data_IF_556707019039
#
_entry.id   IF_556707019039
#
_cell.length_a   1.000
_cell.length_b   1.000
_cell.length_c   1.000
_cell.angle_alpha   90.00
_cell.angle_beta   90.00
_cell.angle_gamma   90.00
#
_symmetry.space_group_name_H-M   'P 1'
#
loop_
_entity.id
_entity.type
_entity.pdbx_description
1 polymer ?
#
# COMPACT_ATOMS: atom_id res chain seq x y z
N UNK A 1 -8.79 1.98 -45.85
CA UNK A 1 -8.39 2.42 -44.87
C UNK A 1 -8.78 1.73 -43.20
N UNK A 2 -7.43 1.19 -43.12
CA UNK A 2 -7.44 0.67 -41.85
C UNK A 2 -7.90 1.46 -40.36
N UNK A 3 -8.62 1.40 -39.59
CA UNK A 3 -9.12 2.02 -38.50
C UNK A 3 -7.81 1.94 -37.57
N UNK A 4 -6.93 2.91 -37.01
CA UNK A 4 -6.04 2.61 -35.81
C UNK A 4 -6.42 2.15 -35.07
N UNK A 5 -6.14 1.08 -34.52
CA UNK A 5 -6.58 -0.55 -33.91
C UNK A 5 -7.25 -0.07 -32.60
N UNK A 6 -7.96 -0.11 -32.39
CA UNK A 6 -8.97 -0.34 -30.78
C UNK A 6 -8.47 -1.47 -30.30
N UNK A 7 -7.43 -2.24 -31.11
CA UNK A 7 -6.31 -3.53 -30.02
C UNK A 7 -5.36 -2.56 -29.59
N UNK A 8 -5.01 -1.56 -30.15
CA UNK A 8 -3.24 -1.21 -29.22
C UNK A 8 -4.49 0.00 -27.87
N UNK A 9 -5.46 0.30 -28.25
CA UNK A 9 -6.14 0.82 -27.31
C UNK A 9 -6.60 -0.12 -25.93
N UNK A 10 -7.13 -0.81 -26.64
CA UNK A 10 -7.50 -2.62 -25.89
C UNK A 10 -5.93 -3.08 -24.98
N UNK A 11 -4.99 -3.12 -25.26
CA UNK A 11 -4.22 -3.10 -24.68
C UNK A 11 -3.54 -2.06 -23.43
N UNK A 12 -3.18 -1.24 -23.89
CA UNK A 12 -2.96 0.21 -23.06
C UNK A 12 -4.03 0.30 -21.94
N UNK A 13 -5.39 -0.40 -22.28
CA UNK A 13 -6.21 -0.03 -21.00
C UNK A 13 -6.24 -1.29 -20.17
N UNK A 14 -5.90 -2.54 -20.79
CA UNK A 14 -5.66 -3.74 -20.11
C UNK A 14 -4.72 -3.72 -19.09
N UNK A 15 -3.27 -3.16 -19.67
CA UNK A 15 -1.98 -3.34 -18.95
C UNK A 15 -1.98 -2.17 -17.79
N UNK A 16 -2.54 -0.93 -18.11
CA UNK A 16 -3.19 -0.01 -16.90
C UNK A 16 -3.78 -0.77 -15.98
N UNK A 17 -5.12 -1.34 -15.85
CA UNK A 17 -6.42 -2.03 -15.31
C UNK A 17 -5.20 -3.23 -14.26
N UNK A 18 -4.30 -4.23 -15.29
CA UNK A 18 -3.86 -4.97 -14.52
C UNK A 18 -2.87 -4.45 -13.61
N UNK A 19 -1.89 -3.18 -13.95
CA UNK A 19 -0.79 -2.53 -12.81
C UNK A 19 -1.79 -1.67 -11.58
N UNK A 20 -2.76 -1.36 -12.01
CA UNK A 20 -3.64 -0.49 -10.44
C UNK A 20 -4.07 -1.71 -9.81
N UNK A 21 -4.78 -3.29 -10.77
CA UNK A 21 -5.06 -4.07 -9.93
C UNK A 21 -4.25 -5.06 -8.85
N UNK A 22 -2.89 -5.21 -9.77
CA UNK A 22 -1.60 -5.91 -9.12
C UNK A 22 -0.89 -4.97 -8.18
N UNK A 23 -1.08 -3.30 -8.30
CA UNK A 23 -0.83 -2.37 -6.98
C UNK A 23 -1.56 -2.25 -6.19
N UNK A 24 -2.64 -2.53 -6.02
CA UNK A 24 -3.97 -2.55 -5.23
C UNK A 24 -3.90 -4.12 -4.50
N UNK A 25 -3.46 -5.16 -5.04
CA UNK A 25 -3.72 -6.56 -4.75
C UNK A 25 -2.30 -7.29 -4.10
N UNK A 26 -1.12 -6.59 -4.31
CA UNK A 26 0.36 -7.00 -4.33
C UNK A 26 0.86 -6.32 -2.64
N UNK A 27 0.96 -6.93 -1.39
CA UNK A 27 1.47 -6.58 -0.09
C UNK A 27 2.90 -6.20 -0.66
N UNK A 28 3.62 -6.67 -1.44
CA UNK A 28 5.34 -6.00 -1.53
C UNK A 28 4.81 -5.29 -2.64
N UNK A 29 4.41 -4.71 -2.83
CA UNK A 29 4.30 -3.33 -4.38
C UNK A 29 4.64 -2.67 -4.06
N UNK A 30 4.24 -1.46 -2.69
CA UNK A 30 4.90 -0.78 -1.77
C UNK A 30 6.26 -0.74 -1.80
N UNK A 31 6.79 -1.58 -1.36
CA UNK A 31 8.51 -1.71 -0.98
C UNK A 31 9.48 -1.93 -2.18
N UNK A 32 8.31 -2.43 -3.47
CA UNK A 32 9.11 -2.61 -4.62
C UNK A 32 9.20 -0.79 -5.15
N UNK A 33 8.35 0.23 -4.99
CA UNK A 33 8.31 1.17 -5.69
C UNK A 33 9.24 1.98 -4.80
N UNK A 34 9.48 1.82 -3.30
CA UNK A 34 10.01 2.68 -2.63
C UNK A 34 11.54 1.91 -2.25
N UNK A 35 11.58 0.80 -2.68
CA UNK A 35 13.15 0.01 -2.50
C UNK A 35 14.04 0.57 -3.71
N UNK A 36 15.27 0.15 -3.85
CA UNK A 36 16.08 0.44 -4.29
C UNK A 36 16.48 -0.54 -5.47
N UNK A 37 15.92 -0.16 -6.88
CA UNK A 37 15.49 -1.12 -7.83
C UNK A 37 16.47 -1.79 -8.46
N UNK A 38 17.36 -1.01 -8.16
CA UNK A 38 18.95 -2.03 -9.23
C UNK A 38 19.92 -2.83 -8.15
N UNK A 39 19.37 -2.78 -7.06
CA UNK A 39 19.68 -3.72 -5.77
C UNK A 39 19.89 -5.56 -6.28
N UNK A 40 21.09 -6.04 -6.81
CA UNK A 40 21.19 -6.97 -7.30
C UNK A 40 20.40 -8.21 -6.80
N UNK A 41 20.50 -7.72 -4.47
CA UNK A 41 19.45 -8.96 -3.96
C UNK A 41 17.70 -9.03 -4.11
N UNK A 42 17.40 -8.26 -4.84
CA UNK A 42 16.02 -8.27 -5.10
C UNK A 42 15.48 -8.44 -6.07
N UNK A 43 16.51 -8.46 -7.22
CA UNK A 43 16.43 -8.99 -8.68
C UNK A 43 15.99 -10.99 -8.31
N UNK A 44 16.84 -11.33 -7.59
CA UNK A 44 17.25 -12.79 -6.76
C UNK A 44 15.96 -13.40 -5.73
N UNK A 45 15.06 -12.71 -5.09
CA UNK A 45 14.06 -12.62 -4.16
C UNK A 45 13.30 -12.85 -4.58
N UNK A 46 12.74 -11.87 -5.96
CA UNK A 46 11.39 -11.66 -6.56
C UNK A 46 11.48 -11.52 -8.41
N UNK A 47 11.75 -12.79 -8.60
CA UNK A 47 11.68 -13.07 -10.32
C UNK A 47 10.70 -12.64 -11.09
N UNK A 48 9.41 -13.44 -10.45
CA UNK A 48 8.27 -13.12 -11.60
C UNK A 48 7.97 -12.34 -11.02
N UNK A 49 8.08 -11.39 -10.32
CA UNK A 49 7.14 -9.75 -10.10
C UNK A 49 8.34 -8.96 -11.28
N UNK A 50 9.52 -9.53 -10.79
CA UNK A 50 10.23 -8.44 -11.82
C UNK A 50 9.82 -8.13 -13.40
N UNK A 51 9.91 -9.85 -13.60
CA UNK A 51 9.52 -10.42 -15.32
C UNK A 51 7.51 -9.65 -15.36
N UNK A 52 7.04 -9.55 -13.92
CA UNK A 52 5.59 -8.92 -14.59
C UNK A 52 5.61 -7.23 -15.08
N UNK A 53 6.75 -6.80 -14.25
CA UNK A 53 6.67 -4.99 -14.55
C UNK A 53 7.46 -4.70 -15.75
N UNK A 54 8.46 -5.43 -15.71
CA UNK A 54 9.58 -4.96 -17.42
C UNK A 54 8.55 -5.87 -18.25
N UNK A 55 7.99 -6.64 -17.83
CA UNK A 55 7.03 -7.13 -19.49
C UNK A 55 5.54 -6.28 -19.53
N UNK A 56 5.02 -5.51 -18.52
CA UNK A 56 4.01 -4.07 -18.80
C UNK A 56 4.64 -3.05 -19.02
N UNK A 57 5.85 -2.67 -19.12
CA UNK A 57 7.15 -1.74 -19.66
C UNK A 57 7.03 -1.64 -20.37
N UNK A 58 7.56 -3.36 -21.07
CA UNK A 58 7.76 -3.10 -22.51
C UNK A 58 6.55 -3.16 -23.32
N UNK A 59 5.24 -4.01 -23.16
CA UNK A 59 4.20 -3.42 -23.69
C UNK A 59 3.69 -1.66 -23.50
N UNK A 60 3.56 -1.22 -22.69
CA UNK A 60 3.32 0.29 -22.31
C UNK A 60 3.63 0.89 -23.29
N UNK A 61 5.74 0.46 -23.55
CA UNK A 61 6.32 1.77 -24.03
C UNK A 61 6.48 1.13 -25.68
N UNK A 62 6.17 0.03 -25.98
CA UNK A 62 6.44 -0.76 -27.50
C UNK A 62 5.19 -0.14 -27.99
N UNK A 63 3.85 -0.11 -27.85
CA UNK A 63 2.68 -0.11 -28.05
C UNK A 63 2.57 1.80 -28.29
N UNK A 64 3.31 2.49 -27.33
CA UNK A 64 3.49 4.22 -27.44
C UNK A 64 3.96 4.16 -28.67
N UNK A 65 5.53 3.75 -28.72
CA UNK A 65 6.24 3.70 -29.92
C UNK A 65 5.59 3.43 -31.17
N UNK A 66 4.83 2.53 -31.52
CA UNK A 66 4.22 1.76 -32.40
C UNK A 66 3.34 2.96 -32.75
N UNK A 67 2.58 3.62 -31.97
CA UNK A 67 1.75 4.51 -32.36
C UNK A 67 2.34 5.94 -32.85
N UNK A 68 3.57 6.20 -32.33
CA UNK A 68 3.88 7.27 -33.08
C UNK A 68 4.92 7.14 -34.48
N UNK A 69 5.38 5.93 -34.18
CA UNK A 69 6.08 5.71 -35.99
C UNK A 69 4.67 5.51 -37.01
N UNK A 70 3.14 5.04 -36.35
CA UNK A 70 2.14 4.93 -37.12
C UNK A 70 1.78 6.37 -37.48
N UNK A 71 2.06 7.10 -36.49
CA UNK A 71 1.76 8.36 -36.87
C UNK A 71 2.40 9.68 -38.01
N UNK A 72 3.76 9.51 -37.66
CA UNK A 72 5.06 9.98 -38.29
C UNK A 72 4.87 9.16 -40.27
N UNK A 73 4.96 8.04 -40.01
CA UNK A 73 4.87 7.25 -41.54
C UNK A 73 3.35 7.31 -42.21
N UNK A 74 2.03 8.30 -41.12
CA UNK A 74 1.01 8.60 -42.84
C UNK A 74 1.23 9.81 -42.86
N UNK A 75 1.66 10.75 -42.56
CA UNK A 75 1.73 12.03 -42.46
C UNK A 75 1.84 13.13 -44.28
N UNK A 76 1.65 11.53 -44.84
CA UNK A 76 1.54 12.87 -46.48
C UNK A 76 0.01 12.82 -46.65
N UNK A 77 -0.44 14.21 -46.37
CA UNK A 77 -1.15 15.03 -47.29
C UNK A 77 -2.37 14.98 -47.61
N UNK A 78 -3.19 14.65 -46.55
CA UNK A 78 -4.75 14.91 -46.44
C UNK A 78 -5.91 14.66 -45.02
N UNK A 79 -4.98 14.83 -44.23
CA UNK A 79 -5.21 14.49 -42.84
C UNK A 79 -5.47 15.12 -41.38
N UNK A 80 -5.65 17.03 -42.00
CA UNK A 80 -5.04 17.71 -40.80
C UNK A 80 -6.46 17.69 -39.71
N UNK A 81 -7.49 17.69 -39.87
CA UNK A 81 -8.55 17.12 -38.32
C UNK A 81 -8.49 16.09 -37.61
N UNK A 82 -7.82 15.01 -38.21
CA UNK A 82 -7.66 13.81 -37.82
C UNK A 82 -6.19 13.73 -37.27
N UNK A 83 -5.26 14.31 -37.58
CA UNK A 83 -3.94 14.57 -37.28
C UNK A 83 -4.27 14.90 -35.27
N UNK A 84 -5.49 16.28 -35.48
CA UNK A 84 -5.26 16.83 -33.83
C UNK A 84 -5.75 15.55 -33.00
N UNK A 85 -6.45 15.22 -33.26
CA UNK A 85 -7.76 14.05 -32.13
C UNK A 85 -6.62 13.14 -31.57
N UNK A 86 -5.84 12.53 -32.51
CA UNK A 86 -4.46 11.50 -32.66
C UNK A 86 -3.48 12.26 -31.73
N UNK A 87 -3.27 13.10 -32.08
CA UNK A 87 -1.80 14.15 -31.07
C UNK A 87 -2.72 13.78 -29.67
N UNK A 88 -3.94 14.74 -29.67
CA UNK A 88 -4.68 14.61 -28.61
C UNK A 88 -4.48 13.51 -27.56
N UNK A 89 -4.88 12.56 -28.47
CA UNK A 89 -5.27 10.62 -28.05
C UNK A 89 -3.75 10.46 -27.00
N UNK A 90 -2.72 10.33 -27.93
CA UNK A 90 -1.14 10.49 -27.56
C UNK A 90 -0.78 10.79 -26.10
N UNK A 91 -0.80 12.14 -26.56
CA UNK A 91 -0.66 13.50 -25.29
C UNK A 91 -1.06 12.69 -23.77
N UNK A 92 -2.75 12.38 -23.99
CA UNK A 92 -3.33 11.88 -23.33
C UNK A 92 -3.05 10.68 -21.83
N UNK A 93 -2.76 9.91 -23.09
CA UNK A 93 -2.46 8.45 -22.88
C UNK A 93 -1.05 8.87 -22.52
N UNK A 94 0.45 9.52 -22.45
CA UNK A 94 1.50 9.85 -22.13
C UNK A 94 1.18 10.24 -20.51
N UNK A 95 0.19 11.32 -20.68
CA UNK A 95 0.06 12.08 -19.40
C UNK A 95 -0.46 11.42 -18.79
N UNK A 96 -1.24 10.17 -18.47
CA UNK A 96 -1.96 9.46 -18.15
C UNK A 96 -0.73 8.40 -17.31
N UNK A 97 0.28 7.67 -17.99
CA UNK A 97 1.28 6.51 -17.31
C UNK A 97 2.09 7.48 -16.36
N UNK A 98 2.35 9.06 -16.75
CA UNK A 98 3.17 10.23 -15.98
C UNK A 98 2.11 10.07 -14.95
N UNK A 99 0.97 10.44 -14.70
CA UNK A 99 0.08 10.34 -13.69
C UNK A 99 0.18 9.21 -12.43
N UNK A 100 -0.01 8.06 -13.56
CA UNK A 100 0.11 6.90 -12.82
C UNK A 100 1.42 6.78 -11.82
N UNK A 101 2.76 6.97 -12.88
CA UNK A 101 3.98 6.72 -12.03
C UNK A 101 4.38 8.01 -10.99
N UNK A 102 3.36 8.75 -11.21
CA UNK A 102 3.80 9.77 -9.62
C UNK A 102 2.88 9.37 -8.43
N UNK A 103 1.62 8.70 -9.14
CA UNK A 103 0.56 8.16 -8.14
C UNK A 103 0.67 6.65 -7.80
N UNK A 104 1.96 6.20 -7.95
CA UNK A 104 1.80 4.94 -7.93
C UNK A 104 1.78 4.57 -5.96
N UNK A 105 2.82 5.79 -5.09
CA UNK A 105 2.24 5.45 -3.92
C UNK A 105 1.24 5.44 -2.86
N UNK A 106 -0.17 6.61 -3.67
CA UNK A 106 -1.28 6.77 -3.34
C UNK A 106 -1.88 5.42 -3.79
N UNK A 107 -1.82 4.97 -4.98
CA UNK A 107 -2.75 3.79 -5.34
C UNK A 107 -2.21 2.57 -3.91
N UNK A 108 -0.53 2.45 -4.09
CA UNK A 108 -0.43 0.94 -2.96
C UNK A 108 -0.84 1.41 -1.80
N UNK A 109 -0.83 2.53 -1.29
CA UNK A 109 -1.45 2.97 0.16
C UNK A 109 -3.12 2.41 0.06
N UNK A 110 -4.00 3.25 -1.11
CA UNK A 110 -5.10 3.11 -1.10
C UNK A 110 -5.53 1.66 -1.18
N UNK A 111 -4.47 0.39 -2.05
CA UNK A 111 -4.44 -1.23 -1.82
C UNK A 111 -3.80 -1.62 -0.63
N UNK A 112 -2.84 -1.41 0.31
CA UNK A 112 -2.95 -1.84 1.68
C UNK A 112 -4.36 -1.62 2.42
N UNK A 113 -5.00 0.03 2.25
CA UNK A 113 -6.04 0.35 3.21
C UNK A 113 -7.35 -0.75 2.70
N UNK A 114 -7.39 -1.04 1.62
CA UNK A 114 -8.39 -2.37 1.31
C UNK A 114 -8.06 -3.39 1.77
N UNK A 115 -7.08 -3.86 1.66
CA UNK A 115 -6.95 -5.31 2.15
C UNK A 115 -6.67 -5.42 3.84
N UNK A 116 -6.49 -3.96 4.73
CA UNK A 116 -6.78 -4.26 5.83
C UNK A 116 -8.32 -4.11 6.22
N UNK A 117 -9.01 -3.31 5.84
CA UNK A 117 -10.53 -3.41 5.68
C UNK A 117 -10.92 -4.28 5.37
N UNK A 118 -11.01 -5.22 4.63
CA UNK A 118 -10.92 -6.99 4.70
C UNK A 118 -10.39 -7.54 6.32
N UNK A 119 -9.67 -6.92 6.37
CA UNK A 119 -8.89 -7.96 8.19
C UNK A 119 -9.38 -7.35 9.50
N UNK A 120 -10.45 -5.97 9.61
CA UNK A 120 -10.72 -5.82 10.49
C UNK A 120 -11.33 -6.31 11.53
N UNK A 121 -11.87 -7.63 11.60
CA UNK A 121 -11.96 -8.26 12.56
C UNK A 121 -10.77 -9.37 13.06
N UNK A 122 -10.12 -9.46 12.37
CA UNK A 122 -8.49 -9.93 13.00
C UNK A 122 -7.95 -9.25 13.88
N UNK A 123 -7.32 -7.99 13.41
CA UNK A 123 -7.57 -6.97 14.43
C UNK A 123 -8.38 -6.39 15.67
N UNK A 124 -9.57 -6.79 15.57
CA UNK A 124 -10.66 -6.69 16.66
C UNK A 124 -10.34 -7.62 17.53
N UNK A 125 -10.48 -8.96 17.20
CA UNK A 125 -9.84 -9.88 18.30
C UNK A 125 -8.89 -9.92 18.90
N UNK A 126 -7.81 -8.93 18.66
CA UNK A 126 -6.70 -8.38 19.15
C UNK A 126 -7.20 -7.42 19.98
N UNK A 127 -7.69 -6.17 19.37
CA UNK A 127 -8.02 -5.33 20.13
C UNK A 127 -8.85 -4.78 21.61
N UNK A 128 -9.99 -6.24 21.18
CA UNK A 128 -11.43 -5.74 21.88
C UNK A 128 -10.92 -6.01 23.26
N UNK A 129 -10.39 -6.75 24.19
CA UNK A 129 -10.04 -7.85 25.03
C UNK A 129 -8.77 -6.38 25.71
N UNK A 130 -8.55 -5.88 25.11
CA UNK A 130 -7.19 -4.99 25.40
C UNK A 130 -7.80 -3.58 25.94
N UNK A 131 -9.24 -3.06 24.93
CA UNK A 131 -10.09 -2.19 25.85
C UNK A 131 -10.44 -1.93 26.71
N UNK A 132 -10.76 -3.39 27.38
CA UNK A 132 -11.82 -3.90 28.60
C UNK A 132 -10.84 -3.76 29.27
N UNK A 133 -9.99 -4.32 28.87
CA UNK A 133 -9.12 -4.73 30.27
C UNK A 133 -7.57 -4.67 30.25
N UNK A 134 -6.73 -3.43 30.08
CA UNK A 134 -5.27 -3.27 29.57
C UNK A 134 -4.24 -3.77 31.14
N UNK A 135 -3.52 -4.85 30.33
CA UNK A 135 -2.59 -5.36 31.67
C UNK A 135 -1.70 -4.32 31.92
N UNK A 136 -1.50 -4.64 33.88
CA UNK A 136 -0.95 -4.32 34.66
C UNK A 136 0.56 -4.19 35.02
N UNK A 137 1.02 -5.58 34.25
CA UNK A 137 1.86 -6.78 34.00
C UNK A 137 2.18 -7.50 33.28
N UNK A 138 3.32 -7.67 33.18
CA UNK A 138 3.65 -9.00 32.01
C UNK A 138 2.91 -10.11 32.35
N UNK A 139 2.59 -10.40 31.30
CA UNK A 139 1.82 -12.40 31.27
C UNK A 139 1.28 -12.46 29.77
N UNK A 140 0.59 -13.39 29.32
CA UNK A 140 -0.05 -13.88 28.09
C UNK A 140 -1.36 -13.84 28.11
N UNK A 141 -1.37 -13.44 27.19
CA UNK A 141 -3.24 -13.32 26.23
C UNK A 141 -3.09 -14.15 25.50
N UNK A 142 -4.55 -14.77 25.36
CA UNK A 142 -4.82 -15.69 24.25
C UNK A 142 -4.56 -15.22 23.21
N UNK A 143 -4.74 -13.95 22.63
CA UNK A 143 -4.92 -13.43 20.94
C UNK A 143 -3.26 -12.80 20.66
N UNK A 144 -2.80 -12.87 21.58
CA UNK A 144 -1.33 -11.87 21.41
C UNK A 144 -0.51 -13.18 21.77
N UNK A 145 -0.28 -13.50 22.79
CA UNK A 145 0.71 -14.78 23.67
C UNK A 145 1.61 -13.68 24.19
N UNK A 146 2.38 -14.26 24.75
CA UNK A 146 3.37 -13.87 25.64
C UNK A 146 3.81 -12.64 25.52
N UNK A 147 3.56 -11.30 26.13
CA UNK A 147 4.28 -10.04 26.85
C UNK A 147 5.33 -9.61 27.86
N UNK A 148 5.62 -7.83 27.55
CA UNK A 148 6.00 -7.55 28.74
C UNK A 148 5.60 -6.34 28.61
N UNK A 149 5.12 -5.96 29.62
CA UNK A 149 4.31 -4.35 29.78
C UNK A 149 5.50 -3.43 29.96
N UNK A 150 5.46 -2.50 29.53
CA UNK A 150 6.19 -1.04 29.68
C UNK A 150 5.24 0.33 29.93
N UNK A 151 6.12 1.20 29.92
CA UNK A 151 6.44 1.35 31.34
C UNK A 151 6.36 0.62 32.70
N UNK A 152 7.27 0.35 33.33
CA UNK A 152 6.55 -0.45 34.52
C UNK A 152 5.61 0.84 35.70
N UNK A 153 4.88 0.01 36.42
CA UNK A 153 3.45 0.77 37.52
C UNK A 153 2.59 1.58 36.13
N UNK A 154 2.84 1.71 35.12
CA UNK A 154 1.79 2.66 34.16
C UNK A 154 1.81 2.09 32.77
N UNK A 155 1.48 0.83 32.39
CA UNK A 155 2.36 0.47 31.17
C UNK A 155 1.00 0.79 29.96
N UNK A 156 1.63 1.55 28.92
CA UNK A 156 1.50 2.32 27.81
C UNK A 156 1.33 1.20 26.71
N UNK A 157 2.61 0.59 26.20
CA UNK A 157 2.89 -0.49 25.58
C UNK A 157 3.45 -1.85 25.84
N UNK A 158 2.60 -2.84 25.21
CA UNK A 158 3.19 -4.26 25.11
C UNK A 158 4.11 -4.32 24.30
N UNK A 159 5.27 -4.81 24.90
CA UNK A 159 5.95 -5.55 23.49
C UNK A 159 6.07 -6.98 23.62
N UNK A 160 5.85 -7.40 22.64
CA UNK A 160 5.13 -8.74 22.16
C UNK A 160 6.26 -9.60 22.05
N UNK A 161 6.35 -10.90 23.02
CA UNK A 161 7.73 -11.59 22.48
C UNK A 161 7.61 -12.80 21.73
N UNK A 162 5.98 -12.71 21.41
CA UNK A 162 6.01 -13.93 19.82
C UNK A 162 4.79 -12.76 19.17
N UNK A 163 5.04 -12.79 17.99
CA UNK A 163 4.17 -12.02 16.90
C UNK A 163 3.55 -12.73 16.68
N UNK A 164 2.53 -12.13 16.89
CA UNK A 164 0.84 -13.31 16.40
C UNK A 164 0.57 -13.07 15.03
N UNK A 165 0.02 -13.89 14.39
CA UNK A 165 0.49 -13.34 13.13
C UNK A 165 -1.56 -12.49 12.77
N UNK A 166 -1.54 -11.78 11.42
CA UNK A 166 -2.54 -11.02 11.09
C UNK A 166 -2.85 -11.60 9.67
N UNK A 167 -3.73 -11.88 9.00
CA UNK A 167 -4.09 -12.87 7.97
C UNK A 167 -3.37 -14.12 7.23
N UNK A 168 -2.85 -14.84 7.72
CA UNK A 168 -2.66 -15.62 7.27
C UNK A 168 -1.04 -15.98 7.36
N UNK A 169 -0.30 -15.02 8.12
CA UNK A 169 0.91 -15.36 8.29
C UNK A 169 1.83 -14.29 7.46
N UNK A 170 0.63 -13.12 6.60
CA UNK A 170 2.20 -12.07 5.98
C UNK A 170 1.80 -10.78 7.00
N UNK A 171 1.37 -10.69 7.80
CA UNK A 171 1.16 -9.54 8.65
C UNK A 171 1.34 -9.92 10.14
N UNK A 172 2.31 -9.05 10.97
CA UNK A 172 2.02 -9.59 12.54
C UNK A 172 2.34 -8.30 13.59
N UNK A 173 2.10 -8.88 14.47
CA UNK A 173 1.79 -7.64 15.51
C UNK A 173 3.45 -7.73 15.91
N UNK A 174 3.85 -6.23 16.30
CA UNK A 174 5.28 -6.82 16.95
C UNK A 174 4.99 -5.85 18.60
N UNK A 175 4.53 -4.60 18.35
CA UNK A 175 3.94 -4.00 19.69
C UNK A 175 2.46 -3.22 19.67
N UNK A 176 2.14 -3.32 21.22
CA UNK A 176 0.33 -2.43 21.25
C UNK A 176 0.69 -1.31 21.82
N UNK A 177 0.05 -0.36 21.36
CA UNK A 177 0.06 0.89 22.32
C UNK A 177 -0.79 1.30 22.98
N UNK A 178 -1.11 1.51 24.27
CA UNK A 178 -2.74 2.31 24.31
C UNK A 178 -2.08 4.18 25.16
N UNK A 179 -3.00 4.82 24.19
CA UNK A 179 -2.76 5.91 24.47
C UNK A 179 -4.94 6.55 24.46
N UNK A 180 -4.75 7.68 25.55
CA UNK A 180 -6.33 8.14 25.49
C UNK A 180 -7.50 7.40 24.96
N UNK A 181 -7.30 5.65 25.29
CA UNK A 181 -8.07 4.48 25.60
C UNK A 181 -8.08 4.22 23.78
N UNK A 182 -7.53 4.55 22.97
CA UNK A 182 -6.82 4.26 21.60
C UNK A 182 -5.84 3.03 22.07
N UNK A 183 -6.01 1.95 20.93
CA UNK A 183 -5.03 0.65 20.46
C UNK A 183 -4.56 0.87 19.13
N UNK A 184 -2.97 1.18 19.35
CA UNK A 184 -2.65 0.68 18.10
C UNK A 184 -1.15 -0.48 17.99
N UNK A 185 -1.63 -0.84 17.13
CA UNK A 185 -1.04 -1.61 16.82
C UNK A 185 0.35 -2.03 15.48
N UNK A 186 1.34 -2.16 15.83
CA UNK A 186 2.38 -2.01 15.31
C UNK A 186 2.78 -3.30 14.16
N UNK A 187 2.33 -3.17 12.79
CA UNK A 187 2.26 -3.59 11.90
C UNK A 187 3.61 -4.66 11.77
N UNK A 188 4.40 -5.25 11.13
CA UNK A 188 5.44 -5.95 10.41
C UNK A 188 5.10 -6.99 9.45
N UNK A 189 5.88 -7.70 9.06
CA UNK A 189 6.25 -8.40 7.94
C UNK A 189 5.97 -7.93 6.44
N UNK A 190 5.37 -8.60 5.60
CA UNK A 190 5.30 -7.81 4.12
C UNK A 190 4.12 -7.53 3.71
N UNK A 191 3.40 -6.53 4.65
CA UNK A 191 2.22 -5.76 4.50
C UNK A 191 2.33 -4.96 5.77
N UNK A 192 3.57 -5.15 6.12
CA UNK A 192 3.78 -4.08 7.62
C UNK A 192 4.63 -2.62 7.15
N UNK A 193 4.95 -2.54 8.47
CA UNK A 193 5.62 -0.94 8.74
C UNK A 193 4.63 0.10 9.23
N UNK A 194 3.27 -0.18 8.83
CA UNK A 194 2.41 1.15 9.15
C UNK A 194 1.65 0.36 10.67
N UNK A 195 0.83 1.35 11.52
CA UNK A 195 -0.07 0.72 12.38
C UNK A 195 -1.12 0.53 11.88
N UNK A 196 -2.32 -0.11 12.61
CA UNK A 196 -3.81 0.08 13.13
C UNK A 196 -4.24 0.77 13.85
N UNK A 197 -4.75 1.16 14.30
CA UNK A 197 -5.23 1.88 15.32
C UNK A 197 -6.48 1.61 14.81
N UNK A 198 -7.25 1.49 16.38
CA UNK A 198 -8.53 1.41 17.15
C UNK A 198 -8.78 3.03 17.90
N UNK A 199 -9.44 3.48 17.33
CA UNK A 199 -9.82 5.01 18.32
C UNK A 199 -11.44 5.15 19.23
N UNK A 200 -11.70 5.57 19.80
CA UNK A 200 -13.19 5.40 20.44
C UNK A 200 -13.43 6.65 19.73
N UNK A 201 -15.20 6.84 20.02
CA UNK A 201 -16.00 7.65 19.09
C UNK A 201 -15.19 9.16 19.81
N UNK A 202 -15.25 9.78 18.42
CA UNK A 202 -14.84 11.31 18.32
C UNK A 202 -13.09 11.55 18.64
N UNK A 203 -12.50 10.05 18.78
CA UNK A 203 -11.35 10.48 18.51
C UNK A 203 -10.63 9.81 17.10
N UNK A 204 -9.05 10.62 16.94
CA UNK A 204 -8.73 10.21 15.68
C UNK A 204 -7.05 9.60 16.13
N UNK A 205 -6.44 9.53 15.13
CA UNK A 205 -4.76 9.35 14.60
C UNK A 205 -4.43 10.50 14.84
N UNK A 206 -3.24 10.94 15.72
CA UNK A 206 -2.66 11.65 15.85
C UNK A 206 -0.85 11.48 16.05
N UNK A 207 -0.03 12.45 15.77
CA UNK A 207 1.68 12.48 16.56
C UNK A 207 1.43 11.87 17.68
N UNK A 208 2.28 10.84 18.38
CA UNK A 208 2.41 10.38 19.57
C UNK A 208 3.59 10.13 20.27
N UNK A 209 4.25 9.97 21.30
CA UNK A 209 5.34 9.45 21.80
C UNK A 209 5.27 8.18 22.36
N UNK A 210 6.09 7.03 21.67
CA UNK A 210 5.61 5.60 22.08
C UNK A 210 5.95 5.21 23.65
N UNK A 211 5.67 4.23 23.76
CA UNK A 211 6.07 3.87 25.48
C UNK A 211 7.75 3.69 25.67
N UNK A 212 8.62 3.70 24.17
CA UNK A 212 9.85 3.57 24.67
C UNK A 212 10.50 5.11 24.40
N UNK A 213 9.73 6.17 24.54
CA UNK A 213 10.42 7.01 24.56
C UNK A 213 10.28 7.90 22.65
N UNK A 214 9.91 6.92 21.77
CA UNK A 214 10.17 6.72 20.61
C UNK A 214 9.03 8.02 20.37
N UNK A 215 8.97 9.26 19.16
CA UNK A 215 8.56 9.95 18.56
C UNK A 215 8.07 9.05 17.68
N UNK A 216 6.68 9.36 17.28
CA UNK A 216 5.96 9.16 16.06
C UNK A 216 5.22 10.35 15.05
N UNK A 217 5.62 10.88 14.36
CA UNK A 217 4.93 12.36 13.88
C UNK A 217 4.31 11.70 12.64
N UNK A 218 2.71 11.81 12.79
CA UNK A 218 1.77 11.42 11.93
C UNK A 218 1.91 12.02 10.49
N UNK A 219 1.89 10.99 9.18
CA UNK A 219 1.94 11.35 7.78
C UNK A 219 0.93 10.90 7.24
N UNK A 220 0.33 9.84 7.43
CA UNK A 220 -1.11 9.68 6.74
C UNK A 220 -2.09 8.57 7.84
N UNK A 221 -3.09 9.14 7.82
CA UNK A 221 -4.67 8.27 8.04
C UNK A 221 -5.23 8.23 7.57
N UNK A 222 -5.64 6.82 7.19
CA UNK A 222 -7.32 6.67 6.93
C UNK A 222 -8.05 5.67 7.31
N UNK A 223 -9.03 5.81 7.61
CA UNK A 223 -10.20 5.13 7.83
C UNK A 223 -10.36 3.64 7.01
N UNK A 224 -10.14 2.37 7.59
CA UNK A 224 -10.68 0.81 7.33
C UNK A 224 -11.74 0.74 8.15
N UNK A 225 -12.66 1.59 8.84
CA UNK A 225 -14.36 1.19 9.13
C UNK A 225 -14.43 0.31 10.85
N UNK A 226 -15.44 0.83 11.11
CA UNK A 226 -15.44 0.92 12.55
C UNK A 226 -14.74 1.18 13.60
N UNK A 227 -14.30 2.60 13.45
CA UNK A 227 -13.20 3.41 14.48
C UNK A 227 -12.20 2.44 14.17
N UNK A 228 -11.60 1.85 13.25
CA UNK A 228 -10.18 1.87 12.92
C UNK A 228 -9.53 2.53 11.96
N UNK A 229 -8.24 2.46 11.92
CA UNK A 229 -7.51 3.70 10.88
C UNK A 229 -6.40 2.91 10.41
N UNK A 230 -5.84 2.96 9.42
CA UNK A 230 -4.56 2.50 9.22
C UNK A 230 -3.44 3.25 9.13
N UNK A 231 -2.58 3.56 9.98
CA UNK A 231 -1.36 4.81 10.11
C UNK A 231 -0.37 4.67 9.43
N UNK A 232 0.44 5.69 8.85
CA UNK A 232 1.74 5.85 8.61
C UNK A 232 2.23 6.96 9.74
N UNK A 233 3.41 6.83 10.30
CA UNK A 233 4.05 7.72 10.50
C UNK A 233 5.85 7.69 10.42
N UNK A 234 6.32 9.22 10.51
CA UNK A 234 7.27 9.36 10.40
C UNK A 234 8.61 8.82 11.29
N UNK A 235 9.02 8.46 11.09
CA UNK A 235 10.70 7.81 12.11
C UNK A 235 11.53 9.06 11.91
#
# INVERSE_FOLDING_TARGET
MGKPSQWLWGIQVAAFSMLVIWAAVDPSFEPLVHGNWFSSGWMSANPIRCVGIVLIAILAVGSLLGWMVQFFARSSSMIHRRSLAQLLAVATLAAFWCALAIHLDTIAWQGKRARFAWRVQELERIAAPLREQWPQRDGELPAIGPFMAYPFGRPTTLVLLQAPPVAKRSVYVSAIESQNGAIKLQLTGTDGGDWAEWHPRQSRPSSFVGGLSDPHELEDATSIGHGWYLVRYRS
#
